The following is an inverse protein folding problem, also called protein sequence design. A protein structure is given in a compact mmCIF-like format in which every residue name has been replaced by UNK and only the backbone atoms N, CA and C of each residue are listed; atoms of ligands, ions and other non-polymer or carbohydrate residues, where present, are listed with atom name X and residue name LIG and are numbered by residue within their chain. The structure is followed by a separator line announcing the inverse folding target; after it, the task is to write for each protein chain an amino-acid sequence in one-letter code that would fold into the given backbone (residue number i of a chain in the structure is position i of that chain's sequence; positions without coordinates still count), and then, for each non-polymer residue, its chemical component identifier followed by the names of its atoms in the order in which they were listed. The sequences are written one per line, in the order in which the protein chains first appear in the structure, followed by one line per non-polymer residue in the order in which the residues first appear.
data_IF_371066410609
#
_entry.id   IF_371066410609
#
_cell.length_a   1.000
_cell.length_b   1.000
_cell.length_c   1.000
_cell.angle_alpha   90.00
_cell.angle_beta   90.00
_cell.angle_gamma   90.00
#
_symmetry.space_group_name_H-M   'P 1'
#
loop_
_entity.id
_entity.type
_entity.pdbx_description
1 polymer ?
#
# COMPACT_ATOMS: atom_id res chain seq x y z
N UNK A 1 9.47 3.63 3.93
CA UNK A 1 8.26 2.90 4.15
C UNK A 1 7.79 2.35 5.10
N UNK A 2 8.12 2.86 6.26
CA UNK A 2 7.79 2.45 7.77
C UNK A 2 6.86 3.04 8.72
N UNK A 3 6.93 4.92 7.79
CA UNK A 3 5.82 5.53 8.23
C UNK A 3 4.20 5.16 8.45
N UNK A 4 3.82 5.44 7.06
CA UNK A 4 2.11 4.61 6.65
C UNK A 4 2.27 3.43 8.10
N UNK A 5 2.67 2.37 7.88
CA UNK A 5 2.82 0.96 8.83
C UNK A 5 2.06 1.67 10.22
N UNK A 6 3.25 2.26 10.31
CA UNK A 6 3.48 3.01 12.46
C UNK A 6 2.10 3.23 12.93
N UNK A 7 1.60 4.46 11.28
CA UNK A 7 0.60 4.45 11.82
C UNK A 7 -0.97 4.60 11.31
N UNK A 8 -1.14 2.93 10.54
CA UNK A 8 -2.12 2.37 9.95
C UNK A 8 -3.36 2.53 11.18
N UNK A 9 -3.05 2.03 12.10
CA UNK A 9 -3.95 2.05 13.30
C UNK A 9 -4.39 2.79 13.80
N UNK A 10 -3.74 3.99 14.11
CA UNK A 10 -4.11 5.64 14.25
C UNK A 10 -5.14 5.68 12.80
N UNK A 11 -4.67 6.07 11.59
CA UNK A 11 -5.48 6.50 10.49
C UNK A 11 -7.10 5.54 10.69
N UNK A 12 -6.90 4.22 10.75
CA UNK A 12 -8.19 3.32 10.46
C UNK A 12 -9.11 4.08 11.59
N UNK A 13 -8.49 4.20 13.01
CA UNK A 13 -8.95 4.56 14.00
C UNK A 13 -10.24 5.81 14.01
N UNK A 14 -9.37 6.63 13.23
CA UNK A 14 -9.84 8.04 12.32
C UNK A 14 -10.22 7.88 11.36
N UNK A 15 -10.96 6.82 11.20
CA UNK A 15 -11.91 6.42 9.38
C UNK A 15 -11.14 6.52 8.30
N UNK A 16 -9.82 6.89 8.76
CA UNK A 16 -9.29 7.25 7.56
C UNK A 16 -8.35 5.60 6.69
N UNK A 17 -8.65 5.47 5.28
CA UNK A 17 -8.32 4.66 4.64
C UNK A 17 -6.60 4.97 4.29
N UNK A 18 -5.70 4.17 4.02
CA UNK A 18 -4.66 4.49 3.40
C UNK A 18 -4.41 3.09 2.45
N UNK A 19 -4.23 3.89 0.97
CA UNK A 19 -3.78 2.77 0.45
C UNK A 19 -2.54 2.91 -0.78
N UNK A 20 -1.62 2.27 -1.23
CA UNK A 20 -0.36 2.77 -1.62
C UNK A 20 -0.51 2.44 -2.88
N UNK A 21 -0.39 3.16 -3.76
CA UNK A 21 -0.77 3.03 -5.63
C UNK A 21 0.81 3.27 -6.48
N UNK A 22 1.02 2.28 -7.24
CA UNK A 22 2.21 2.48 -8.23
C UNK A 22 1.64 1.73 -9.57
N UNK A 23 2.50 2.06 -10.13
CA UNK A 23 2.85 1.64 -12.18
C UNK A 23 3.24 0.35 -12.13
N UNK A 24 3.93 -0.36 -11.03
CA UNK A 24 4.36 -1.86 -10.96
C UNK A 24 3.19 -2.89 -10.80
N UNK A 25 3.40 -4.00 -10.90
CA UNK A 25 2.72 -5.07 -10.91
C UNK A 25 1.71 -5.46 -9.86
N UNK A 26 0.82 -6.08 -9.76
CA UNK A 26 0.69 -6.84 -8.74
C UNK A 26 1.00 -7.67 -7.93
N UNK A 27 1.99 -8.28 -9.14
CA UNK A 27 3.25 -9.50 -8.54
C UNK A 27 3.75 -8.83 -8.23
N UNK A 28 4.64 -8.26 -8.48
CA UNK A 28 5.72 -6.76 -8.33
C UNK A 28 5.18 -6.64 -6.26
N UNK A 29 4.20 -5.77 -6.22
CA UNK A 29 3.34 -5.78 -4.85
C UNK A 29 3.28 -6.72 -3.94
N UNK A 30 2.78 -8.00 -4.44
CA UNK A 30 2.93 -8.87 -3.54
C UNK A 30 4.03 -9.66 -3.25
N UNK A 31 4.92 -9.45 -4.01
CA UNK A 31 6.91 -10.02 -3.80
C UNK A 31 6.91 -8.68 -2.82
N UNK A 32 7.05 -7.81 -2.76
CA UNK A 32 7.19 -6.34 -2.06
C UNK A 32 6.63 -6.63 -0.51
N UNK A 33 5.13 -6.81 -0.35
CA UNK A 33 4.64 -6.81 1.00
C UNK A 33 5.40 -8.13 1.53
N UNK A 34 5.50 -9.07 0.59
CA UNK A 34 5.90 -10.62 1.53
C UNK A 34 7.27 -10.21 1.93
N UNK A 35 8.57 -9.44 1.33
CA UNK A 35 9.61 -8.98 1.46
C UNK A 35 9.18 -8.59 2.66
N UNK A 36 8.95 -7.57 3.58
CA UNK A 36 8.27 -6.50 4.33
C UNK A 36 7.36 -7.12 5.11
N UNK A 37 7.32 -8.86 5.49
CA UNK A 37 6.60 -9.34 6.55
C UNK A 37 4.88 -9.14 6.27
N UNK A 38 4.48 -8.57 5.14
CA UNK A 38 3.18 -7.90 4.86
C UNK A 38 2.96 -6.62 4.68
N UNK A 39 2.20 -6.15 4.38
CA UNK A 39 1.33 -4.63 4.81
C UNK A 39 0.45 -4.50 5.05
N UNK A 40 -0.11 -3.44 5.91
CA UNK A 40 -1.35 -3.30 6.74
C UNK A 40 -2.62 -2.82 5.91
N UNK A 41 -2.38 -2.61 4.46
CA UNK A 41 -2.81 -1.37 3.70
C UNK A 41 -2.57 -2.46 2.34
N UNK A 42 -3.22 -1.93 1.29
CA UNK A 42 -3.50 -2.71 0.04
C UNK A 42 -2.59 -1.82 -0.90
N UNK A 43 -2.16 -2.58 -1.90
CA UNK A 43 -1.21 -1.70 -2.92
C UNK A 43 -2.02 -2.15 -4.82
N UNK A 44 -2.55 -1.14 -4.77
CA UNK A 44 -3.13 -0.72 -6.18
C UNK A 44 -1.84 -0.28 -7.54
N UNK A 45 -2.24 -1.48 -8.11
CA UNK A 45 -1.60 -1.89 -9.52
C UNK A 45 -2.10 -0.41 -10.71
N UNK A 46 -1.47 0.79 -10.94
CA UNK A 46 -2.06 1.70 -11.97
C UNK A 46 -0.84 1.59 -13.19
N UNK A 47 -1.03 0.47 -13.80
CA UNK A 47 0.03 0.04 -14.86
C UNK A 47 -0.17 1.37 -16.44
N UNK A 48 -1.29 1.57 -16.25
CA UNK A 48 -1.64 2.78 -17.45
C UNK A 48 -1.39 4.14 -17.18
N UNK A 49 -1.23 4.35 -15.79
CA UNK A 49 -0.65 5.97 -14.93
C UNK A 49 -1.90 6.41 -15.53
N UNK A 50 -3.59 5.73 -15.24
CA UNK A 50 -4.73 6.78 -15.22
C UNK A 50 -4.89 7.53 -14.09
N UNK A 51 -4.40 7.18 -13.02
CA UNK A 51 -3.91 7.87 -11.73
C UNK A 51 -3.39 8.45 -11.61
N UNK A 52 -3.40 10.02 -11.11
CA UNK A 52 -2.11 11.37 -10.61
C UNK A 52 -2.22 11.09 -8.72
#
# INVERSE_FOLDING_TARGET
MTEFRSRHEAAAANGVGIYGISVDSVFSHQAFAKELGGLPYELIGDFERKMV
#
